data_IF_914445785486
#
_entry.id   IF_914445785486
#
_cell.length_a   1.000
_cell.length_b   1.000
_cell.length_c   1.000
_cell.angle_alpha   90.00
_cell.angle_beta   90.00
_cell.angle_gamma   90.00
#
_symmetry.space_group_name_H-M   'P 1'
#
loop_
_entity.id
_entity.type
_entity.pdbx_description
1 polymer ?
#
# COMPACT_ATOMS: atom_id res chain seq x y z
N UNK A 1 24.68 6.77 3.86
CA UNK A 1 24.19 7.61 4.59
C UNK A 1 22.64 8.21 3.95
N UNK A 2 21.36 7.82 3.86
CA UNK A 2 20.88 8.57 3.26
C UNK A 2 20.47 10.03 3.61
N UNK A 3 20.69 11.29 2.68
CA UNK A 3 20.03 12.88 3.12
C UNK A 3 19.26 12.82 3.50
N UNK A 4 18.86 13.63 4.52
CA UNK A 4 17.72 14.09 5.39
C UNK A 4 16.84 12.96 6.11
N UNK A 5 17.78 11.71 6.49
CA UNK A 5 17.10 10.68 7.23
C UNK A 5 17.54 10.42 8.77
N UNK A 6 17.72 9.53 9.70
CA UNK A 6 18.74 8.98 10.52
C UNK A 6 17.40 7.85 10.72
N UNK A 7 18.53 6.88 10.25
CA UNK A 7 18.12 5.25 11.18
C UNK A 7 18.28 4.94 12.43
N UNK A 8 16.72 4.79 12.56
CA UNK A 8 16.31 4.35 14.18
C UNK A 8 16.71 3.09 14.17
N UNK A 9 17.55 2.51 15.12
CA UNK A 9 18.13 0.77 15.43
C UNK A 9 17.10 0.13 16.05
N UNK A 10 15.77 0.93 16.83
CA UNK A 10 15.23 0.19 18.16
C UNK A 10 14.01 -0.19 16.92
N UNK A 11 13.74 0.39 15.65
CA UNK A 11 12.38 0.24 14.83
C UNK A 11 12.78 0.08 13.41
N UNK A 12 14.43 0.07 13.38
CA UNK A 12 14.83 -0.42 11.76
C UNK A 12 14.20 0.06 11.25
N UNK A 13 13.62 1.64 11.37
CA UNK A 13 13.31 2.50 10.00
C UNK A 13 14.34 3.70 9.83
N UNK A 14 14.27 4.30 8.64
CA UNK A 14 14.47 5.53 8.60
C UNK A 14 13.39 6.39 8.80
N UNK A 15 13.85 7.72 9.28
CA UNK A 15 12.77 8.87 10.09
C UNK A 15 13.28 10.24 9.26
N UNK A 16 12.61 10.64 8.84
CA UNK A 16 12.90 11.77 7.96
C UNK A 16 12.89 12.70 8.63
N UNK A 17 13.78 13.89 8.69
CA UNK A 17 14.31 15.25 8.95
C UNK A 17 13.30 16.20 8.85
N UNK A 18 12.27 16.71 7.11
CA UNK A 18 11.77 17.19 6.92
C UNK A 18 10.08 16.40 7.55
N UNK A 19 9.77 18.02 8.43
CA UNK A 19 8.16 17.43 8.87
C UNK A 19 6.64 17.72 8.57
N UNK A 20 7.51 18.43 7.27
CA UNK A 20 5.92 18.92 6.11
C UNK A 20 5.32 18.03 5.57
N UNK A 21 4.50 17.65 5.80
CA UNK A 21 3.50 16.61 5.42
C UNK A 21 3.65 16.23 3.90
N UNK A 22 3.61 15.30 3.31
CA UNK A 22 3.41 15.39 1.65
C UNK A 22 2.36 14.75 1.13
N UNK A 23 2.03 14.71 1.85
CA UNK A 23 -0.19 14.22 1.34
C UNK A 23 -0.93 15.42 1.17
N UNK A 24 -0.78 16.67 2.19
CA UNK A 24 -1.14 17.91 2.15
C UNK A 24 -0.32 19.12 1.74
N UNK A 25 0.76 18.67 1.98
CA UNK A 25 1.68 19.99 2.15
C UNK A 25 1.26 21.34 2.38
N UNK A 26 0.37 21.11 3.00
CA UNK A 26 0.22 22.14 4.57
C UNK A 26 0.54 21.90 5.76
N UNK A 27 0.57 21.14 6.49
CA UNK A 27 0.58 20.86 7.37
C UNK A 27 2.10 20.02 8.20
N UNK A 28 2.65 19.99 9.15
CA UNK A 28 3.79 19.61 9.87
C UNK A 28 3.42 17.90 10.60
N UNK A 29 4.07 17.33 10.63
CA UNK A 29 4.17 16.39 11.08
C UNK A 29 4.68 16.57 12.96
N UNK A 30 3.79 15.61 13.22
CA UNK A 30 3.41 15.82 15.04
C UNK A 30 4.27 15.18 15.80
N UNK A 31 4.25 14.03 15.11
CA UNK A 31 4.56 12.69 15.91
C UNK A 31 5.38 11.54 14.64
N UNK A 32 6.47 11.19 14.92
CA UNK A 32 7.08 10.05 13.89
C UNK A 32 6.51 9.11 13.36
N UNK A 33 5.55 8.44 14.48
CA UNK A 33 4.90 7.31 14.32
C UNK A 33 3.41 7.21 13.39
N UNK A 34 3.01 8.81 13.21
CA UNK A 34 2.20 9.15 12.24
C UNK A 34 2.31 9.21 10.59
N UNK A 35 3.76 9.30 10.19
CA UNK A 35 4.50 9.04 8.95
C UNK A 35 3.82 7.72 8.46
N UNK A 36 3.81 7.58 7.43
CA UNK A 36 3.60 6.41 6.51
C UNK A 36 5.59 5.76 5.71
N UNK A 37 5.25 4.34 6.48
CA UNK A 37 6.44 3.91 6.55
C UNK A 37 6.65 2.80 5.33
N UNK A 38 7.19 3.32 3.77
CA UNK A 38 7.29 2.45 2.97
C UNK A 38 8.56 1.29 2.99
N UNK A 39 7.84 0.07 2.77
CA UNK A 39 9.02 -1.26 2.82
C UNK A 39 9.46 -1.07 1.35
N UNK A 40 10.56 -0.64 1.15
CA UNK A 40 11.75 -1.11 -0.12
C UNK A 40 12.31 -2.26 0.11
N UNK A 41 12.08 -3.01 -1.10
CA UNK A 41 13.25 -4.59 -0.93
C UNK A 41 14.23 -4.39 -2.08
N UNK A 42 15.60 -5.02 -1.68
CA UNK A 42 16.30 -5.18 -2.91
C UNK A 42 17.00 -6.72 -2.71
N UNK A 43 17.20 -7.35 -3.84
CA UNK A 43 17.40 -8.74 -3.76
C UNK A 43 19.41 -8.56 -3.33
N UNK A 44 19.59 -9.61 -2.36
CA UNK A 44 21.24 -9.68 -2.23
C UNK A 44 21.42 -10.66 -3.16
N UNK A 45 22.29 -10.13 -4.10
CA UNK A 45 22.77 -11.21 -5.44
C UNK A 45 23.69 -11.90 -4.59
N UNK A 46 23.83 -12.88 -3.92
CA UNK A 46 25.17 -13.55 -3.14
C UNK A 46 25.14 -14.89 -4.50
N UNK A 47 26.10 -14.65 -5.32
CA UNK A 47 26.32 -15.54 -6.88
C UNK A 47 27.80 -16.43 -6.20
N UNK A 48 27.22 -17.58 -5.47
CA UNK A 48 27.99 -18.74 -4.98
C UNK A 48 28.02 -19.47 -6.17
N UNK A 49 28.72 -19.61 -7.29
CA UNK A 49 28.45 -20.56 -8.65
C UNK A 49 29.01 -21.92 -7.66
N UNK A 50 27.81 -22.50 -7.50
CA UNK A 50 27.98 -23.96 -7.49
C UNK A 50 26.57 -24.35 -6.48
N UNK A 51 25.96 -23.93 -5.73
CA UNK A 51 24.65 -24.40 -5.02
C UNK A 51 23.82 -23.11 -5.52
N UNK A 52 22.55 -23.42 -5.94
CA UNK A 52 21.07 -22.70 -6.13
C UNK A 52 20.73 -22.85 -4.43
N UNK A 53 20.82 -21.90 -3.56
CA UNK A 53 20.27 -21.50 -2.16
C UNK A 53 20.53 -19.80 -1.68
N UNK A 54 19.29 -19.54 -1.44
CA UNK A 54 18.71 -18.67 -1.02
C UNK A 54 19.31 -17.16 -1.07
N UNK A 55 18.37 -16.95 -1.79
CA UNK A 55 18.48 -15.05 -2.00
C UNK A 55 18.35 -14.71 -1.16
N UNK A 56 18.63 -13.90 -0.19
CA UNK A 56 18.75 -12.81 1.20
C UNK A 56 18.36 -11.68 0.12
N UNK A 57 16.68 -11.56 0.91
CA UNK A 57 16.05 -9.75 0.13
C UNK A 57 16.36 -9.11 2.20
N UNK A 58 17.30 -7.77 1.07
CA UNK A 58 17.66 -6.50 2.06
C UNK A 58 16.06 -6.28 2.34
N UNK A 59 15.19 -5.44 3.38
CA UNK A 59 14.34 -4.80 3.71
C UNK A 59 14.98 -3.53 4.47
N UNK A 60 14.25 -2.09 4.04
CA UNK A 60 14.08 -1.72 4.67
C UNK A 60 13.11 -0.64 4.93
N UNK A 61 12.56 0.32 5.81
CA UNK A 61 11.33 1.18 6.09
C UNK A 61 11.79 2.60 5.66
N UNK A 62 11.05 3.07 4.86
CA UNK A 62 11.29 4.97 4.68
C UNK A 62 10.10 5.46 5.48
N UNK A 63 10.46 6.14 5.92
CA UNK A 63 9.28 7.10 6.65
C UNK A 63 9.09 8.31 5.37
N UNK A 64 7.83 8.31 5.25
CA UNK A 64 7.47 9.50 4.48
C UNK A 64 6.71 10.79 5.18
N UNK A 65 7.17 11.81 5.49
CA UNK A 65 5.90 12.87 6.59
C UNK A 65 5.04 12.71 6.73
N UNK A 66 4.09 12.65 7.19
CA UNK A 66 2.52 12.47 7.37
C UNK A 66 1.94 13.57 8.55
N UNK A 67 1.01 13.62 8.69
CA UNK A 67 0.63 14.87 9.72
C UNK A 67 -0.47 13.67 9.98
N UNK A 68 -0.88 14.18 11.61
CA UNK A 68 -2.03 13.07 12.40
C UNK A 68 -3.87 13.33 11.25
N UNK A 69 -4.18 14.54 10.70
CA UNK A 69 -5.06 14.39 9.54
C UNK A 69 -5.29 13.92 8.53
N UNK A 70 -4.20 13.98 7.90
CA UNK A 70 -3.61 12.53 6.89
C UNK A 70 -3.63 11.21 7.14
N UNK A 71 -3.26 10.83 8.26
CA UNK A 71 -3.68 9.53 8.74
C UNK A 71 -4.71 9.22 9.01
N UNK A 72 -5.83 10.19 9.49
CA UNK A 72 -7.26 9.58 9.75
C UNK A 72 -8.10 9.15 8.59
N UNK A 73 -7.43 9.86 7.86
CA UNK A 73 -8.16 10.59 6.71
C UNK A 73 -7.65 9.10 5.55
N UNK A 74 -6.60 8.65 5.37
CA UNK A 74 -6.01 7.82 4.35
C UNK A 74 -6.73 6.09 5.32
N UNK A 75 -7.13 6.32 7.02
CA UNK A 75 -7.34 4.89 7.66
C UNK A 75 -8.96 4.66 7.28
N UNK A 76 -9.27 6.22 7.60
CA UNK A 76 -11.29 6.06 7.34
C UNK A 76 -11.36 5.84 5.99
N UNK A 77 -10.37 6.50 4.75
CA UNK A 77 -11.10 6.10 3.60
C UNK A 77 -10.68 4.50 2.94
N UNK A 78 -9.58 3.64 3.62
CA UNK A 78 -9.62 3.24 3.24
C UNK A 78 -10.34 1.68 4.40
N UNK A 79 -10.86 1.98 5.56
CA UNK A 79 -11.93 1.37 6.04
C UNK A 79 -13.55 1.52 5.44
N UNK A 80 -13.63 2.50 5.17
CA UNK A 80 -14.83 3.02 4.34
C UNK A 80 -14.95 1.94 3.02
N UNK A 81 -13.80 1.98 2.13
CA UNK A 81 -13.61 1.15 0.76
C UNK A 81 -13.75 -0.62 1.07
N UNK A 82 -12.78 -1.09 1.86
CA UNK A 82 -13.37 -2.10 2.60
C UNK A 82 -14.54 -2.67 3.18
N UNK A 83 -15.10 -2.28 4.14
CA UNK A 83 -16.78 -2.36 4.45
C UNK A 83 -17.94 -2.49 2.92
N UNK A 84 -17.42 -0.76 2.11
CA UNK A 84 -18.47 -0.98 0.83
C UNK A 84 -18.41 -2.14 -0.06
N UNK A 85 -16.91 -2.71 -0.47
CA UNK A 85 -16.63 -3.76 -1.09
C UNK A 85 -16.93 -5.07 -0.43
N UNK A 86 -16.77 -5.27 0.97
CA UNK A 86 -17.32 -6.43 1.71
C UNK A 86 -18.57 -6.98 1.28
N UNK A 87 -19.48 -5.76 1.97
CA UNK A 87 -21.06 -5.64 1.66
C UNK A 87 -21.24 -5.62 0.70
N UNK A 88 -20.61 -5.09 -1.05
CA UNK A 88 -20.77 -5.54 -2.23
C UNK A 88 -20.90 -7.47 -2.25
N UNK A 89 -19.48 -7.39 -1.85
CA UNK A 89 -19.09 -9.48 -2.23
C UNK A 89 -19.85 -10.62 -1.62
N UNK A 90 -20.61 -9.88 -0.52
CA UNK A 90 -21.66 -10.72 0.20
C UNK A 90 -22.68 -11.00 -0.72
N UNK A 91 -23.10 -9.40 -1.28
CA UNK A 91 -24.68 -9.59 -1.40
C UNK A 91 -24.58 -9.98 -2.85
N UNK A 92 -23.21 -9.70 -3.47
CA UNK A 92 -23.03 -10.65 -4.76
C UNK A 92 -22.69 -11.99 -4.99
N UNK A 93 -22.32 -12.61 -4.11
CA UNK A 93 -21.81 -13.69 -3.86
C UNK A 93 -23.14 -14.78 -3.30
N UNK A 94 -24.24 -13.98 -2.56
CA UNK A 94 -25.31 -14.28 -2.47
C UNK A 94 -26.28 -14.69 -3.30
N UNK A 95 -26.42 -13.40 -4.04
CA UNK A 95 -26.95 -13.76 -5.38
C UNK A 95 -26.77 -14.59 -6.34
N UNK A 96 -25.29 -15.08 -7.04
CA UNK A 96 -24.89 -15.77 -7.43
C UNK A 96 -25.59 -17.35 -6.89
N UNK A 97 -25.47 -17.50 -5.88
CA UNK A 97 -25.64 -18.70 -4.75
C UNK A 97 -27.12 -19.24 -5.34
N UNK A 98 -27.78 -18.07 -4.68
CA UNK A 98 -29.35 -17.78 -5.20
C UNK A 98 -29.56 -18.73 -6.77
N UNK A 99 -29.02 -17.83 -7.33
CA UNK A 99 -28.89 -18.45 -9.23
C UNK A 99 -28.43 -19.58 -9.61
N UNK A 100 -27.69 -20.54 -8.67
CA UNK A 100 -26.74 -21.00 -8.93
C UNK A 100 -27.92 -22.51 -9.69
N UNK A 101 -28.44 -22.86 -9.74
CA UNK A 101 -29.38 -23.61 -10.71
C UNK A 101 -30.20 -23.22 -12.30
N UNK A 102 -30.35 -21.80 -11.93
CA UNK A 102 -30.27 -21.26 -13.17
C UNK A 102 -29.14 -20.46 -14.16
N UNK A 103 -28.10 -20.70 -13.67
CA UNK A 103 -27.12 -20.16 -14.18
C UNK A 103 -26.03 -21.61 -15.07
N UNK A 104 -25.38 -21.63 -16.15
CA UNK A 104 -24.59 -22.40 -16.34
C UNK A 104 -23.18 -22.48 -15.14
N UNK A 105 -22.63 -23.66 -15.09
CA UNK A 105 -21.81 -23.77 -14.27
C UNK A 105 -20.23 -23.02 -14.62
N UNK A 106 -20.32 -22.47 -15.97
CA UNK A 106 -18.91 -21.91 -16.02
C UNK A 106 -19.12 -20.37 -16.24
N UNK A 107 -20.11 -20.20 -16.16
CA UNK A 107 -21.06 -18.61 -15.69
C UNK A 107 -21.00 -18.56 -14.48
N UNK A 108 -20.95 -19.46 -13.52
CA UNK A 108 -21.22 -19.44 -12.25
C UNK A 108 -19.57 -19.27 -11.53
N UNK A 109 -18.45 -20.14 -12.31
CA UNK A 109 -17.73 -20.03 -11.98
C UNK A 109 -16.52 -18.87 -12.37
N UNK A 110 -16.87 -18.26 -13.31
CA UNK A 110 -16.68 -17.10 -13.95
C UNK A 110 -17.03 -15.75 -12.71
N UNK A 111 -18.52 -16.05 -12.55
CA UNK A 111 -19.29 -15.01 -11.51
C UNK A 111 -18.32 -15.01 -10.05
N UNK A 112 -17.79 -15.67 -9.60
CA UNK A 112 -17.13 -16.32 -8.42
C UNK A 112 -15.92 -15.32 -8.56
N UNK A 113 -14.85 -15.60 -9.48
CA UNK A 113 -13.82 -15.18 -9.30
C UNK A 113 -13.85 -13.51 -10.24
N UNK A 114 -15.07 -13.21 -10.78
CA UNK A 114 -15.08 -11.60 -10.63
C UNK A 114 -15.27 -11.05 -9.95
N UNK A 115 -16.02 -11.21 -9.07
CA UNK A 115 -17.03 -11.09 -7.75
C UNK A 115 -15.53 -10.85 -6.29
N UNK A 116 -14.43 -11.76 -6.43
CA UNK A 116 -14.05 -11.81 -5.53
C UNK A 116 -12.63 -10.92 -6.44
N UNK A 117 -12.17 -10.84 -7.17
CA UNK A 117 -11.15 -9.90 -7.80
C UNK A 117 -11.59 -8.37 -7.69
N UNK A 118 -12.64 -8.55 -8.44
CA UNK A 118 -14.03 -7.04 -8.26
C UNK A 118 -14.03 -6.03 -7.16
N UNK A 119 -13.93 -7.24 -5.86
CA UNK A 119 -14.40 -6.73 -4.72
C UNK A 119 -12.86 -6.18 -4.14
N UNK A 120 -11.55 -6.87 -4.06
CA UNK A 120 -10.11 -6.16 -3.83
C UNK A 120 -9.99 -5.20 -5.01
N UNK A 121 -9.87 -5.02 -6.13
CA UNK A 121 -9.38 -4.23 -7.14
C UNK A 121 -10.43 -2.84 -6.84
N UNK A 122 -11.50 -3.18 -6.50
CA UNK A 122 -12.87 -2.41 -6.21
C UNK A 122 -12.77 -1.56 -4.88
N UNK A 123 -11.97 -2.18 -3.86
CA UNK A 123 -11.28 -1.47 -2.53
C UNK A 123 -10.66 -0.77 -3.00
N UNK A 124 -9.28 -0.91 -3.48
CA UNK A 124 -8.52 0.28 -3.88
C UNK A 124 -8.84 1.25 -4.94
N UNK A 125 -9.59 0.93 -5.63
CA UNK A 125 -10.05 1.94 -6.32
C UNK A 125 -10.77 3.19 -5.41
N UNK A 126 -12.17 2.79 -4.76
CA UNK A 126 -12.58 3.45 -3.81
C UNK A 126 -11.62 4.23 -3.17
N UNK A 127 -10.81 2.89 -2.33
CA UNK A 127 -10.05 4.43 -1.45
C UNK A 127 -9.54 5.22 -2.10
N UNK A 128 -8.52 4.94 -3.34
CA UNK A 128 -8.13 6.17 -3.74
C UNK A 128 -9.47 7.45 -4.23
N UNK A 129 -10.49 7.39 -4.52
CA UNK A 129 -11.71 8.14 -4.56
C UNK A 129 -11.65 8.53 -3.27
N UNK A 130 -11.89 8.04 -2.31
CA UNK A 130 -11.63 9.08 -0.81
C UNK A 130 -10.82 9.87 -0.66
N UNK A 131 -10.28 9.17 -0.46
CA UNK A 131 -8.74 10.12 -0.20
C UNK A 131 -8.96 11.19 -1.38
N UNK A 132 -9.29 11.39 -3.11
CA UNK A 132 -9.19 12.45 -3.54
C UNK A 132 -10.29 13.59 -2.92
N UNK A 133 -11.04 12.93 -2.62
CA UNK A 133 -12.39 13.65 -2.76
C UNK A 133 -12.01 14.61 -1.35
N UNK A 134 -11.27 14.38 -0.17
CA UNK A 134 -10.50 14.75 1.10
C UNK A 134 -9.43 16.29 0.29
N UNK A 135 -9.09 16.16 -0.98
CA UNK A 135 -8.10 16.96 -1.07
C UNK A 135 -6.29 16.78 -0.67
N UNK A 136 -6.46 15.21 -0.40
CA UNK A 136 -4.84 14.79 -0.17
C UNK A 136 -4.78 13.87 -1.25
N UNK A 137 -3.16 13.73 -1.29
CA UNK A 137 -2.56 12.80 -2.21
C UNK A 137 -3.03 11.27 -1.41
N UNK A 138 -2.83 10.24 -2.06
CA UNK A 138 -3.07 8.88 -2.22
C UNK A 138 -1.32 8.26 -1.26
N UNK A 139 -1.87 7.26 -0.54
CA UNK A 139 -0.25 7.02 0.29
C UNK A 139 0.85 6.25 -1.06
N UNK A 140 0.08 6.18 -2.01
CA UNK A 140 1.07 5.37 -3.16
C UNK A 140 1.86 6.63 -4.11
N UNK A 141 1.27 7.54 -4.37
CA UNK A 141 1.52 8.91 -4.71
C UNK A 141 2.47 9.54 -3.91
N UNK A 142 2.32 9.46 -2.33
CA UNK A 142 3.36 10.22 -1.42
C UNK A 142 4.54 9.81 -1.46
N UNK A 143 4.62 8.29 -1.52
CA UNK A 143 5.41 7.52 -1.77
C UNK A 143 6.05 7.59 -3.17
N UNK A 144 5.68 7.71 -4.29
CA UNK A 144 6.11 7.62 -5.49
C UNK A 144 7.19 8.72 -5.54
N UNK A 145 6.51 10.04 -5.22
CA UNK A 145 7.00 11.54 -5.34
C UNK A 145 8.21 11.62 -4.14
N UNK A 146 8.18 10.88 -3.15
CA UNK A 146 9.48 11.11 -2.56
C UNK A 146 10.77 10.85 -3.02
N UNK A 147 12.03 11.90 -2.91
CA UNK A 147 13.20 11.97 -3.64
C UNK A 147 13.83 10.81 -3.49
N UNK A 148 13.61 10.26 -1.90
CA UNK A 148 14.73 9.29 -1.50
C UNK A 148 13.97 7.75 -1.86
N UNK A 149 13.07 7.68 -1.82
CA UNK A 149 12.30 6.28 -2.32
C UNK A 149 12.71 6.34 -3.96
N UNK A 150 12.18 7.36 -4.65
CA UNK A 150 12.42 7.29 -6.09
C UNK A 150 14.01 6.85 -6.45
N UNK A 151 14.82 7.63 -5.85
CA UNK A 151 16.26 7.21 -6.14
C UNK A 151 16.85 5.79 -5.72
N UNK A 152 15.90 5.24 -4.56
CA UNK A 152 16.22 3.52 -4.34
C UNK A 152 15.84 2.93 -5.42
N UNK A 153 14.45 3.10 -5.92
CA UNK A 153 13.69 2.24 -6.95
C UNK A 153 15.04 2.72 -8.13
N UNK A 154 15.78 3.68 -8.19
CA UNK A 154 16.59 3.93 -9.62
C UNK A 154 17.46 2.54 -8.98
N UNK A 155 17.91 2.73 -8.16
CA UNK A 155 18.88 2.25 -7.61
C UNK A 155 18.41 0.09 -7.69
N UNK A 156 17.95 -0.06 -7.88
CA UNK A 156 17.09 -1.49 -8.37
C UNK A 156 16.51 -1.78 -6.70
N UNK A 157 15.83 -0.86 -6.26
CA UNK A 157 14.74 -1.29 -4.85
C UNK A 157 13.56 -1.44 -5.47
N UNK A 158 12.58 -2.19 -4.81
CA UNK A 158 11.30 -2.28 -5.40
C UNK A 158 10.31 -1.98 -4.10
N UNK A 159 9.41 -1.75 -4.21
CA UNK A 159 8.51 -1.44 -3.33
C UNK A 159 8.25 -3.02 -3.06
N UNK A 160 7.49 -3.07 -1.88
CA UNK A 160 7.26 -4.24 -1.58
C UNK A 160 5.66 -4.13 -2.06
N UNK A 161 5.40 -4.71 -2.98
CA UNK A 161 4.00 -4.99 -3.70
C UNK A 161 3.33 -6.12 -3.21
N UNK A 162 3.71 -6.41 -1.79
CA UNK A 162 1.98 -6.94 -0.79
C UNK A 162 1.63 -6.46 -0.83
N UNK A 163 0.24 -5.59 -1.57
CA UNK A 163 -0.99 -5.08 -1.79
C UNK A 163 -1.74 -6.63 -1.33
N UNK A 164 -2.11 -6.34 -0.18
CA UNK A 164 -3.36 -7.18 0.49
C UNK A 164 -4.27 -5.82 1.52
#
# INVERSE_FOLDING_TARGET
MIRNYTFDETSKRFEPHDHKCAYCRQAEMENMNDCYFVPLIVEDDKSNIVVYKSVEYSKILIGIPRCHSCKEIHYDAKNKAITISMVSVILLLGLLLYNFVNLNTFVFMLGIFTVIFGGIYGSAKLTERYVANKGIYTVQYGAETNEVVRNLVISGWTFNTSIA
#
